data_IF_106131879705
#
_entry.id   IF_106131879705
#
_cell.length_a   1.000
_cell.length_b   1.000
_cell.length_c   1.000
_cell.angle_alpha   90.00
_cell.angle_beta   90.00
_cell.angle_gamma   90.00
#
_symmetry.space_group_name_H-M   'P 1'
#
loop_
_entity.id
_entity.type
_entity.pdbx_description
1 polymer ?
#
# COMPACT_ATOMS: atom_id res chain seq x y z
N UNK A 1 5.89 3.54 17.00
CA UNK A 1 5.92 3.30 15.56
C UNK A 1 5.24 4.16 14.35
N UNK A 2 4.46 5.29 15.06
CA UNK A 2 3.66 6.57 14.28
C UNK A 2 5.31 7.32 13.35
N UNK A 3 6.22 7.91 14.18
CA UNK A 3 7.50 7.96 13.41
C UNK A 3 7.60 7.17 12.19
N UNK A 4 8.45 6.11 12.14
CA UNK A 4 8.62 5.38 11.26
C UNK A 4 7.58 5.04 9.72
N UNK A 5 6.49 5.09 10.51
CA UNK A 5 5.85 5.08 9.45
C UNK A 5 5.39 6.44 8.40
N UNK A 6 5.82 8.11 9.44
CA UNK A 6 5.83 8.96 8.75
C UNK A 6 7.04 9.11 7.88
N UNK A 7 8.28 8.59 8.78
CA UNK A 7 9.56 8.54 7.33
C UNK A 7 9.17 7.83 6.04
N UNK A 8 8.74 6.75 6.58
CA UNK A 8 8.74 6.11 5.36
C UNK A 8 7.57 6.46 4.17
N UNK A 9 6.51 7.10 4.10
CA UNK A 9 5.54 7.62 3.45
C UNK A 9 6.50 9.01 3.25
N UNK A 10 7.17 9.90 3.52
CA UNK A 10 7.98 11.14 3.22
C UNK A 10 8.86 10.50 2.41
N UNK A 11 9.93 9.09 2.30
CA UNK A 11 10.72 8.58 1.56
C UNK A 11 9.87 8.14 0.49
N UNK A 12 8.56 7.60 0.21
CA UNK A 12 7.79 7.05 -0.53
C UNK A 12 7.23 7.95 -1.66
N UNK A 13 6.92 9.52 -1.19
CA UNK A 13 6.37 10.60 -1.54
C UNK A 13 7.28 11.61 -2.42
N UNK A 14 8.75 11.38 -1.81
CA UNK A 14 10.12 12.12 -1.99
C UNK A 14 10.98 11.58 -3.01
N UNK A 15 11.21 10.29 -2.49
CA UNK A 15 12.73 9.99 -3.17
C UNK A 15 12.32 8.54 -3.93
N UNK A 16 11.76 7.93 -3.38
CA UNK A 16 10.55 6.40 -4.55
C UNK A 16 10.34 6.72 -5.51
N UNK A 17 10.74 6.25 -6.81
CA UNK A 17 10.81 6.34 -8.29
C UNK A 17 10.26 5.53 -9.01
N UNK A 18 9.55 4.68 -8.89
CA UNK A 18 8.41 3.25 -9.07
C UNK A 18 7.05 3.87 -8.76
N UNK A 19 5.99 3.49 -9.89
CA UNK A 19 4.55 3.46 -9.86
C UNK A 19 4.28 3.25 -8.64
N UNK A 20 3.42 3.92 -7.78
CA UNK A 20 2.55 2.89 -6.77
C UNK A 20 1.24 3.29 -6.13
N UNK A 21 0.46 3.18 -6.18
CA UNK A 21 -1.37 3.18 -6.00
C UNK A 21 -0.81 4.07 -4.77
N UNK A 22 -0.51 3.94 -3.52
CA UNK A 22 -0.62 4.70 -2.85
C UNK A 22 0.04 5.99 -2.77
N UNK A 23 1.58 5.76 -3.35
CA UNK A 23 2.33 7.08 -3.36
C UNK A 23 1.01 7.90 -4.84
N UNK A 24 0.47 7.19 -5.69
CA UNK A 24 -0.02 8.38 -6.70
C UNK A 24 -1.32 8.91 -5.77
N UNK A 25 -2.27 8.27 -5.15
CA UNK A 25 -3.16 8.67 -4.30
C UNK A 25 -2.22 9.89 -3.44
N UNK A 26 -1.31 9.74 -2.51
CA UNK A 26 -0.97 10.60 -1.94
C UNK A 26 0.15 11.86 -2.26
N UNK A 27 -0.06 11.96 -3.55
CA UNK A 27 0.59 13.02 -4.84
C UNK A 27 -0.81 13.69 -4.81
N UNK A 28 -2.15 12.88 -4.97
CA UNK A 28 -3.35 13.89 -5.58
C UNK A 28 -3.28 14.36 -3.94
N UNK A 29 -3.53 13.63 -3.13
CA UNK A 29 -3.69 14.39 -1.68
C UNK A 29 -2.88 15.23 -1.45
N UNK A 30 -1.70 15.65 -1.88
CA UNK A 30 -0.44 16.70 -1.60
C UNK A 30 -0.90 17.81 -2.53
N UNK A 31 -1.55 17.45 -3.75
CA UNK A 31 -2.48 18.43 -4.70
C UNK A 31 -3.18 19.05 -4.08
N UNK A 32 -4.29 18.99 -3.03
CA UNK A 32 -5.89 19.40 -2.52
C UNK A 32 -5.11 19.65 -1.00
N UNK A 33 -4.16 19.53 -0.69
CA UNK A 33 -3.84 19.99 0.68
C UNK A 33 -1.97 20.49 0.79
N UNK A 34 -1.59 20.37 1.97
CA UNK A 34 0.09 20.73 2.58
C UNK A 34 0.45 19.26 2.47
N UNK A 35 1.87 19.49 1.88
CA UNK A 35 2.53 18.29 2.13
C UNK A 35 2.44 17.49 3.53
N UNK A 36 2.86 18.41 4.67
CA UNK A 36 2.68 17.35 5.62
C UNK A 36 1.46 16.59 5.51
N UNK A 37 0.25 17.10 5.78
CA UNK A 37 -0.86 16.42 5.56
C UNK A 37 -0.85 14.73 4.86
N UNK A 38 -0.52 15.64 3.40
CA UNK A 38 -0.18 14.14 2.83
C UNK A 38 0.75 13.00 3.19
N UNK A 39 2.08 13.11 3.69
CA UNK A 39 2.29 12.52 4.93
C UNK A 39 1.76 11.70 5.19
N UNK A 40 0.92 12.21 6.94
CA UNK A 40 0.34 11.83 7.37
C UNK A 40 -0.75 10.87 7.11
N UNK A 41 -1.54 11.09 5.92
CA UNK A 41 -2.72 10.40 5.09
C UNK A 41 -1.89 9.25 4.67
N UNK A 42 -0.53 9.28 4.39
CA UNK A 42 0.05 8.29 3.20
C UNK A 42 0.08 7.59 4.62
N UNK A 43 1.00 7.52 5.39
CA UNK A 43 1.50 7.04 6.83
C UNK A 43 0.32 6.05 7.48
N UNK A 44 -1.12 6.86 7.47
CA UNK A 44 -2.53 5.69 7.82
C UNK A 44 -2.57 4.89 6.70
N UNK A 45 -2.95 4.70 5.82
CA UNK A 45 -3.05 4.11 4.36
C UNK A 45 -1.97 3.04 4.84
N UNK A 46 -0.65 3.23 4.90
CA UNK A 46 0.14 2.25 5.21
C UNK A 46 0.10 1.38 6.37
N UNK A 47 -0.34 1.92 7.79
CA UNK A 47 -0.55 0.88 8.83
C UNK A 47 -2.04 0.27 8.54
N UNK A 48 -3.16 0.65 7.58
CA UNK A 48 -4.42 -0.34 7.84
C UNK A 48 -3.89 -0.94 6.47
N UNK A 49 -3.17 -0.88 5.24
CA UNK A 49 -2.23 -2.20 4.50
C UNK A 49 -1.50 -3.10 4.82
N UNK A 50 -0.64 -2.53 6.14
CA UNK A 50 0.02 -3.34 7.11
C UNK A 50 -0.57 -4.59 7.17
N UNK A 51 -1.46 -3.85 8.40
CA UNK A 51 -2.33 -4.61 9.26
C UNK A 51 -3.30 -5.39 8.87
N UNK A 52 -3.65 -5.39 7.65
CA UNK A 52 -4.68 -5.58 6.50
C UNK A 52 -4.05 -7.33 6.27
N UNK A 53 -2.82 -6.84 5.60
CA UNK A 53 -1.71 -8.35 4.98
C UNK A 53 -1.40 -9.11 6.27
N UNK A 54 -1.36 -8.82 7.57
CA UNK A 54 -0.96 -9.12 8.88
C UNK A 54 -2.32 -10.26 8.99
N UNK A 55 -3.41 -9.72 9.22
CA UNK A 55 -4.92 -10.65 9.03
C UNK A 55 -4.79 -11.33 8.46
N UNK A 56 -5.20 -11.02 6.88
CA UNK A 56 -5.67 -12.33 5.79
C UNK A 56 -4.45 -12.86 5.28
N UNK A 57 -3.05 -12.78 6.24
CA UNK A 57 -2.30 -13.33 5.04
C UNK A 57 -1.45 -12.81 3.45
N UNK A 58 -2.03 -11.57 3.17
CA UNK A 58 -2.14 -11.62 1.99
C UNK A 58 -1.13 -10.18 1.72
N UNK A 59 -0.28 -10.09 0.55
CA UNK A 59 0.89 -9.36 -0.02
C UNK A 59 0.07 -7.81 -0.59
N UNK A 60 0.72 -6.62 -0.14
CA UNK A 60 0.51 -5.66 -0.91
C UNK A 60 0.97 -5.30 -2.24
N UNK A 61 0.70 -5.06 -3.04
CA UNK A 61 0.61 -5.08 -5.00
C UNK A 61 0.81 -3.45 -5.27
N UNK A 62 1.66 -2.87 -5.25
CA UNK A 62 2.05 -1.37 -5.16
C UNK A 62 2.16 -0.80 -6.90
N UNK A 63 2.06 -1.92 -7.72
CA UNK A 63 2.55 -1.33 -8.94
C UNK A 63 1.17 -1.92 -9.99
N UNK A 64 0.67 -1.64 -10.87
CA UNK A 64 -0.32 -2.45 -11.38
C UNK A 64 0.53 -3.25 -12.60
N UNK A 65 1.55 -3.19 -13.27
CA UNK A 65 2.48 -4.05 -13.85
C UNK A 65 2.48 -5.54 -13.22
N UNK A 66 2.52 -5.19 -11.66
CA UNK A 66 3.18 -6.58 -11.16
C UNK A 66 2.34 -7.07 -10.36
N UNK A 67 0.91 -6.53 -10.18
CA UNK A 67 -0.31 -6.73 -10.36
C UNK A 67 -0.76 -7.87 -11.20
N UNK A 68 -0.43 -8.04 -12.16
CA UNK A 68 -0.88 -9.03 -13.12
C UNK A 68 -0.90 -10.65 -12.17
N UNK A 69 0.67 -10.58 -11.90
CA UNK A 69 1.45 -11.85 -11.35
C UNK A 69 0.76 -12.18 -10.04
N UNK A 70 0.62 -11.33 -8.87
CA UNK A 70 0.54 -11.23 -7.76
C UNK A 70 -1.04 -11.09 -7.30
N UNK A 71 -1.87 -11.17 -8.29
CA UNK A 71 -3.30 -11.09 -8.14
C UNK A 71 -3.54 -12.72 -8.86
N UNK A 72 -2.80 -12.92 -9.69
CA UNK A 72 -2.94 -14.88 -10.17
C UNK A 72 -2.20 -15.27 -9.48
N UNK A 73 -1.60 -14.82 -8.32
CA UNK A 73 -1.00 -15.70 -7.21
C UNK A 73 -2.44 -15.98 -5.86
N UNK A 74 -2.71 -14.56 -5.58
CA UNK A 74 -3.81 -14.62 -4.69
C UNK A 74 -5.33 -15.11 -5.28
N UNK A 75 -5.74 -15.30 -6.47
CA UNK A 75 -6.88 -15.71 -7.13
C UNK A 75 -6.38 -17.24 -6.73
N UNK A 76 -5.39 -17.86 -7.08
CA UNK A 76 -5.14 -19.50 -6.35
C UNK A 76 -4.83 -19.56 -5.11
N UNK A 77 -4.42 -18.97 -4.22
CA UNK A 77 -4.79 -19.26 -2.36
C UNK A 77 -5.97 -19.20 -1.87
N UNK A 78 -6.90 -18.16 -2.58
CA UNK A 78 -8.62 -18.22 -2.39
C UNK A 78 -8.97 -19.05 -2.09
N UNK A 79 -8.70 -19.70 -3.42
CA UNK A 79 -9.40 -21.12 -4.45
C UNK A 79 -9.42 -22.65 -3.19
N UNK A 80 -8.06 -22.18 -3.23
CA UNK A 80 -7.61 -23.37 -2.04
C UNK A 80 -8.27 -23.01 -0.22
N UNK A 81 -8.51 -21.94 -0.35
CA UNK A 81 -9.17 -21.75 1.15
C UNK A 81 -11.11 -22.04 0.94
N UNK A 82 -11.04 -22.03 -0.30
CA UNK A 82 -12.27 -22.18 -0.32
C UNK A 82 -12.95 -23.95 -0.52
N UNK A 83 -12.00 -25.02 -0.73
CA UNK A 83 -11.79 -26.08 -0.32
C UNK A 83 -11.93 -27.16 0.59
N UNK A 84 -11.67 -25.98 1.78
CA UNK A 84 -11.77 -26.52 3.21
C UNK A 84 -12.75 -26.07 4.10
N UNK A 85 -13.52 -25.71 3.51
CA UNK A 85 -14.48 -25.26 4.47
C UNK A 85 -15.59 -26.25 4.10
#
# INVERSE_FOLDING_TARGET
>A
MRRALYEAASALLTRFKRKDKVKTWGLAVAKRAEHREAVVAVARKLAVIMHAMWCDGTAYCGDRAVSAADAAAQAKRMDHRLLER
#
